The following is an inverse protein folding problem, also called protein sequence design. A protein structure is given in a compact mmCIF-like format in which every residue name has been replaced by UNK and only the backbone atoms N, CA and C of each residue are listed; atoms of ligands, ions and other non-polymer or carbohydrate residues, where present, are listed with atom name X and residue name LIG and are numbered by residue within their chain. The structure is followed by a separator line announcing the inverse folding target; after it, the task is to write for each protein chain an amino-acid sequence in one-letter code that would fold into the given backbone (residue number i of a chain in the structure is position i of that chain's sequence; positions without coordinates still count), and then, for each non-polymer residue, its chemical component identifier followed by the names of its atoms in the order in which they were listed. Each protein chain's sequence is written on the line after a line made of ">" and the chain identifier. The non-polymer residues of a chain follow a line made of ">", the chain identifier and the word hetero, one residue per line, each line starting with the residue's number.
data_IF_692955959601
#
_entry.id   IF_692955959601
#
_cell.length_a   1.000
_cell.length_b   1.000
_cell.length_c   1.000
_cell.angle_alpha   90.00
_cell.angle_beta   90.00
_cell.angle_gamma   90.00
#
_symmetry.space_group_name_H-M   'P 1'
#
loop_
_entity.id
_entity.type
_entity.pdbx_description
1 polymer ?
#
# COMPACT_ATOMS: atom_id res chain seq x y z
N UNK A 1 0.87 -5.88 5.75
CA UNK A 1 0.13 -4.75 5.04
C UNK A 1 -0.76 -3.79 6.18
N UNK A 2 -1.75 -4.49 6.67
CA UNK A 2 -2.88 -4.01 7.63
C UNK A 2 -2.49 -3.24 9.02
N UNK A 3 -1.83 -4.51 9.69
CA UNK A 3 -1.91 -4.01 10.85
C UNK A 3 -0.59 -2.78 11.29
N UNK A 4 0.17 -2.88 10.38
CA UNK A 4 1.06 -1.06 10.14
C UNK A 4 0.51 -0.12 9.80
N UNK A 5 -0.56 -0.26 8.73
CA UNK A 5 -1.27 0.63 8.47
C UNK A 5 -2.39 1.32 9.32
N UNK A 6 -3.33 0.21 10.26
CA UNK A 6 -3.68 0.60 11.59
C UNK A 6 -2.93 1.30 12.49
N UNK A 7 -1.56 0.84 12.93
CA UNK A 7 -0.74 1.37 13.81
C UNK A 7 -0.01 2.99 13.19
N UNK A 8 0.14 3.56 11.65
CA UNK A 8 0.38 4.34 11.38
C UNK A 8 -1.39 5.59 11.69
N UNK A 9 -2.31 5.07 11.04
CA UNK A 9 -2.80 5.95 11.45
C UNK A 9 -3.93 6.23 12.88
N UNK A 10 -3.38 5.53 13.71
CA UNK A 10 -3.40 5.96 15.47
C UNK A 10 -2.51 6.70 15.38
N UNK A 11 -1.16 6.75 15.28
CA UNK A 11 -0.18 7.33 15.63
C UNK A 11 -0.51 8.67 14.67
N UNK A 12 -1.18 8.65 13.30
CA UNK A 12 -1.29 10.20 12.58
C UNK A 12 -2.33 10.93 13.12
N UNK A 13 -3.67 10.55 14.08
CA UNK A 13 -4.59 11.25 14.11
C UNK A 13 -4.44 11.62 16.14
N UNK A 14 -5.10 12.96 16.07
CA UNK A 14 -4.74 13.74 17.35
C UNK A 14 -5.60 12.95 18.63
N UNK A 15 -6.36 12.77 17.65
CA UNK A 15 -7.53 11.45 19.13
C UNK A 15 -6.47 10.16 19.46
N UNK A 16 -5.53 9.56 18.73
CA UNK A 16 -5.37 8.50 18.99
C UNK A 16 -3.74 8.88 19.29
N UNK A 17 -2.95 9.49 19.23
CA UNK A 17 -2.37 10.47 19.01
C UNK A 17 -0.86 9.68 20.32
N UNK A 18 -1.61 9.71 21.30
CA UNK A 18 -1.39 8.84 22.88
C UNK A 18 -1.53 7.61 22.79
N UNK A 19 -1.95 6.60 22.35
CA UNK A 19 -1.71 5.18 22.70
C UNK A 19 -1.01 5.47 22.32
N UNK A 20 -0.18 3.91 23.15
CA UNK A 20 1.40 3.51 22.87
C UNK A 20 0.95 2.38 22.28
N UNK A 21 1.44 2.07 21.27
CA UNK A 21 1.07 1.02 19.93
C UNK A 21 2.30 -0.18 19.47
N UNK A 22 2.51 -1.28 20.10
CA UNK A 22 3.47 -2.06 19.56
C UNK A 22 3.06 -2.89 18.86
N UNK A 23 4.02 -3.06 17.83
CA UNK A 23 3.77 -4.04 16.61
C UNK A 23 5.00 -5.02 16.90
N UNK A 24 3.97 -6.51 16.97
CA UNK A 24 4.82 -7.95 17.36
C UNK A 24 4.67 -8.66 15.75
N UNK A 25 5.64 -8.73 15.08
CA UNK A 25 5.91 -9.46 13.80
C UNK A 25 7.16 -10.41 13.85
N UNK A 26 6.72 -11.83 13.58
CA UNK A 26 7.85 -12.86 13.53
C UNK A 26 8.80 -12.72 12.20
N UNK A 27 8.26 -11.90 10.71
CA UNK A 27 9.04 -12.05 10.12
C UNK A 27 10.56 -11.37 9.73
N UNK A 28 11.28 -12.63 9.12
CA UNK A 28 12.78 -12.02 9.67
C UNK A 28 13.23 -10.91 8.39
N UNK A 29 12.20 -10.72 7.39
CA UNK A 29 12.42 -9.56 6.64
C UNK A 29 11.98 -8.52 7.01
N UNK A 30 11.20 -8.13 8.00
CA UNK A 30 10.71 -6.80 9.07
C UNK A 30 12.70 -6.20 9.45
N UNK A 31 13.02 -5.46 8.55
CA UNK A 31 14.74 -4.48 8.89
C UNK A 31 15.13 -5.17 7.67
N UNK A 32 14.96 -5.45 6.33
CA UNK A 32 15.69 -5.60 5.19
C UNK A 32 14.90 -4.06 4.66
N UNK A 33 16.66 -3.39 4.28
CA UNK A 33 15.87 -2.23 3.13
C UNK A 33 16.01 -2.94 1.95
N UNK A 34 15.28 -4.12 1.75
CA UNK A 34 14.86 -4.53 0.19
C UNK A 34 14.29 -2.70 -0.66
N UNK A 35 15.14 -2.30 -1.40
CA UNK A 35 15.32 -1.76 -2.52
C UNK A 35 15.02 -2.48 -3.81
N UNK A 36 13.97 -2.55 -4.13
CA UNK A 36 13.43 -3.64 -5.02
C UNK A 36 14.09 -2.67 -6.21
N UNK A 37 15.75 -3.48 -6.53
CA UNK A 37 16.48 -3.35 -7.50
C UNK A 37 15.74 -2.53 -9.00
N UNK A 38 15.96 -1.90 -9.38
CA UNK A 38 15.38 -1.33 -10.93
C UNK A 38 16.27 -2.28 -11.77
N UNK A 39 15.56 -3.07 -12.32
CA UNK A 39 16.52 -4.53 -13.24
C UNK A 39 15.76 -5.79 -13.03
N UNK A 40 15.65 -6.28 -12.04
CA UNK A 40 14.69 -7.38 -11.32
C UNK A 40 13.14 -7.42 -11.79
N UNK A 41 13.00 -8.71 -12.04
CA UNK A 41 11.58 -8.79 -12.55
C UNK A 41 10.73 -9.10 -10.99
N UNK A 42 9.76 -8.24 -11.33
CA UNK A 42 8.62 -7.57 -10.31
C UNK A 42 8.34 -8.91 -9.44
N UNK A 43 8.21 -9.56 -8.07
CA UNK A 43 7.62 -10.17 -7.47
C UNK A 43 5.86 -10.13 -7.47
N UNK A 44 5.62 -11.93 -8.00
CA UNK A 44 4.47 -11.93 -7.94
C UNK A 44 3.42 -11.23 -7.14
N UNK A 45 3.70 -11.21 -5.77
CA UNK A 45 3.04 -10.79 -4.92
C UNK A 45 2.59 -9.22 -4.84
N UNK A 46 1.81 -8.57 -6.22
CA UNK A 46 1.34 -7.20 -6.82
C UNK A 46 0.07 -7.50 -5.96
N UNK A 47 -0.63 -6.25 -5.31
CA UNK A 47 -1.84 -5.66 -4.32
C UNK A 47 -1.99 -4.44 -5.34
N UNK A 48 -3.44 -5.05 -6.08
CA UNK A 48 -4.29 -3.73 -6.23
C UNK A 48 -4.99 -2.92 -5.30
N UNK A 49 -4.31 -1.27 -4.98
CA UNK A 49 -4.97 -0.13 -4.68
C UNK A 49 -5.64 0.36 -4.90
N UNK A 50 -7.40 0.69 -4.06
CA UNK A 50 -8.57 0.91 -4.50
C UNK A 50 -7.75 3.06 -4.24
N UNK A 51 -8.54 3.48 -4.88
CA UNK A 51 -8.61 5.30 -4.90
C UNK A 51 -9.09 5.40 -3.26
N UNK A 52 -9.61 4.67 -2.72
CA UNK A 52 -9.73 5.04 -0.83
C UNK A 52 -8.78 4.73 -0.07
N UNK A 53 -7.73 3.73 -0.79
CA UNK A 53 -6.83 2.98 0.29
C UNK A 53 -6.07 4.56 -0.46
N UNK A 54 -5.68 4.73 -1.36
CA UNK A 54 -4.66 5.76 -1.97
C UNK A 54 -5.05 7.31 -1.02
N UNK A 55 -5.83 7.53 -0.78
CA UNK A 55 -6.55 8.61 0.26
C UNK A 55 -6.36 8.39 1.08
N UNK A 56 -6.48 7.61 1.99
CA UNK A 56 -6.33 6.78 3.28
C UNK A 56 -4.82 7.05 3.62
N UNK A 57 -4.44 6.43 2.58
CA UNK A 57 -2.54 6.63 2.82
C UNK A 57 -2.08 7.77 2.63
N UNK A 58 -2.63 8.64 1.43
CA UNK A 58 -1.90 9.96 1.85
C UNK A 58 -2.41 10.55 3.18
N UNK A 59 -3.40 10.91 3.64
CA UNK A 59 -3.68 11.13 4.93
C UNK A 59 -2.74 10.97 6.08
N UNK A 60 -2.74 9.80 6.39
CA UNK A 60 -1.49 9.11 7.40
C UNK A 60 0.11 9.59 6.95
N UNK A 61 0.25 9.85 5.91
CA UNK A 61 1.45 10.41 5.25
C UNK A 61 2.12 9.68 4.84
N UNK A 62 2.08 8.22 4.61
CA UNK A 62 2.80 7.13 4.07
C UNK A 62 2.34 7.53 2.52
N UNK A 63 1.90 7.71 1.94
CA UNK A 63 1.77 7.90 0.64
C UNK A 63 2.91 7.91 -0.15
N UNK A 64 3.96 8.78 -0.19
CA UNK A 64 4.90 9.40 -0.31
C UNK A 64 6.21 7.92 -0.35
N UNK A 65 5.74 7.21 0.34
CA UNK A 65 7.44 5.73 0.44
C UNK A 65 6.63 4.83 -0.69
N UNK A 66 5.54 5.07 -0.98
CA UNK A 66 5.17 4.28 -2.12
C UNK A 66 4.82 4.87 -3.46
N UNK A 67 5.17 5.99 -3.51
CA UNK A 67 5.58 6.63 -5.03
C UNK A 67 7.59 6.31 -5.30
N UNK A 68 7.99 6.37 -4.04
CA UNK A 68 9.79 6.51 -4.58
C UNK A 68 9.48 4.45 -5.14
N UNK A 69 8.94 3.69 -4.67
CA UNK A 69 9.11 2.37 -5.22
C UNK A 69 8.13 2.13 -6.54
N UNK A 70 8.53 0.62 -7.22
CA UNK A 70 7.92 0.71 -8.44
C UNK A 70 6.20 0.24 -8.48
N UNK A 71 5.63 1.28 -8.68
CA UNK A 71 4.14 0.99 -8.90
C UNK A 71 3.81 1.07 -10.48
N UNK A 72 2.45 0.69 -10.94
CA UNK A 72 2.03 1.05 -11.88
C UNK A 72 0.20 1.25 -11.88
N UNK A 73 0.05 2.56 -12.43
CA UNK A 73 -1.08 3.17 -12.49
C UNK A 73 -2.08 2.48 -13.91
N UNK A 74 -3.44 2.66 -13.16
CA UNK A 74 -4.44 1.83 -14.88
C UNK A 74 -5.79 2.48 -14.12
N UNK A 75 -6.82 3.15 -15.24
CA UNK A 75 -7.51 2.76 -15.25
C UNK A 75 -8.79 2.24 -15.97
N UNK A 76 -8.55 1.83 -16.55
CA UNK A 76 -9.30 0.49 -16.95
C UNK A 76 -9.22 -1.05 -16.39
N UNK A 77 -10.31 -1.96 -16.31
CA UNK A 77 -10.16 -3.10 -16.01
C UNK A 77 -11.34 -3.89 -16.87
N UNK A 78 -10.71 -4.63 -17.76
CA UNK A 78 -11.61 -5.75 -18.22
C UNK A 78 -11.93 -6.89 -17.29
N UNK A 79 -13.45 -7.22 -17.52
CA UNK A 79 -13.92 -7.94 -17.00
C UNK A 79 -15.06 -9.44 -17.56
N UNK A 80 -14.64 -10.65 -18.15
CA UNK A 80 -14.69 -11.26 -18.74
C UNK A 80 -16.32 -12.16 -18.12
N UNK A 81 -17.32 -11.44 -18.43
CA UNK A 81 -18.76 -11.89 -19.08
C UNK A 81 -19.72 -11.32 -18.93
N UNK A 82 -19.52 -9.92 -19.17
CA UNK A 82 -20.57 -8.96 -19.70
C UNK A 82 -19.87 -7.41 -19.52
N UNK A 83 -19.81 -6.43 -20.30
CA UNK A 83 -19.07 -5.37 -20.11
C UNK A 83 -19.64 -4.90 -18.97
N UNK A 84 -18.42 -4.43 -17.87
CA UNK A 84 -18.75 -3.68 -16.79
C UNK A 84 -17.29 -3.48 -16.74
N UNK A 85 -16.86 -1.51 -16.82
CA UNK A 85 -15.95 -1.12 -16.80
C UNK A 85 -16.10 -0.57 -15.48
N UNK A 86 -14.79 -0.94 -14.80
CA UNK A 86 -14.66 -0.53 -13.14
C UNK A 86 -13.51 0.45 -13.04
N UNK A 87 -13.52 1.11 -12.22
CA UNK A 87 -12.19 3.24 -12.47
C UNK A 87 -11.31 2.50 -11.71
N UNK A 88 -10.12 3.62 -12.09
CA UNK A 88 -8.67 3.07 -11.48
C UNK A 88 -8.76 2.35 -10.20
N UNK A 89 -7.10 1.60 -10.38
CA UNK A 89 -7.02 1.43 -8.97
C UNK A 89 -5.29 1.14 -9.72
N UNK A 90 -3.99 1.21 -8.66
CA UNK A 90 -3.22 1.58 -9.01
C UNK A 90 -2.39 -0.31 -8.60
N UNK A 91 -1.29 -0.82 -9.26
CA UNK A 91 -0.48 -1.93 -8.71
C UNK A 91 0.38 -2.01 -8.30
N UNK A 92 0.34 -2.31 -6.81
CA UNK A 92 1.73 -2.06 -6.33
C UNK A 92 3.04 -3.42 -6.83
N UNK A 93 4.18 -3.13 -7.27
CA UNK A 93 4.69 -4.07 -7.49
C UNK A 93 5.86 -4.28 -6.63
#
# INVERSE_FOLDING_TARGET
>A
MVGIALAASLASKPLTKHLNVAIIDNNPLLGRTNIIEKGHPPDPRVSTVAPATISFLKDVGAWKYIEQQRHAYFDKMQVRRSLQVLDLKILIL
#
